data_IF_001708494969
#
_entry.id   IF_001708494969
#
_cell.length_a   1.000
_cell.length_b   1.000
_cell.length_c   1.000
_cell.angle_alpha   90.00
_cell.angle_beta   90.00
_cell.angle_gamma   90.00
#
_symmetry.space_group_name_H-M   'P 1'
#
loop_
_entity.id
_entity.type
_entity.pdbx_description
1 polymer ?
#
# COMPACT_ATOMS: atom_id res chain seq x y z
N UNK A 1 -1.60 3.34 2.47
CA UNK A 1 -0.59 4.72 2.79
C UNK A 1 -1.05 4.76 4.33
N UNK A 2 -1.89 5.32 5.08
CA UNK A 2 -2.21 5.36 6.71
C UNK A 2 -1.77 3.54 7.59
N UNK A 3 -1.98 2.75 6.63
CA UNK A 3 -1.26 1.54 7.21
C UNK A 3 0.41 1.28 7.72
N UNK A 4 0.73 1.99 6.71
CA UNK A 4 2.32 1.74 6.13
C UNK A 4 3.03 3.15 7.34
N UNK A 5 2.00 4.55 7.39
CA UNK A 5 2.42 5.34 7.78
C UNK A 5 2.54 5.27 9.50
N UNK A 6 1.46 4.36 10.35
CA UNK A 6 1.78 4.14 11.33
C UNK A 6 2.37 2.89 11.73
N UNK A 7 2.91 1.74 10.93
CA UNK A 7 3.50 0.80 11.50
C UNK A 7 5.30 1.36 10.87
N UNK A 8 5.34 2.62 10.51
CA UNK A 8 6.97 3.06 10.02
C UNK A 8 7.32 3.18 11.29
N UNK A 9 6.36 4.17 12.48
CA UNK A 9 6.78 4.67 13.49
C UNK A 9 5.98 3.79 15.17
N UNK A 10 5.79 3.08 15.00
CA UNK A 10 4.85 2.15 15.74
C UNK A 10 4.96 0.41 15.69
N UNK A 11 4.92 -0.71 16.60
CA UNK A 11 5.36 -1.79 16.18
C UNK A 11 4.34 -2.40 16.24
N UNK A 12 4.25 -3.84 15.48
CA UNK A 12 3.00 -4.12 14.96
C UNK A 12 2.43 -5.42 16.09
N UNK A 13 2.92 -4.67 17.19
CA UNK A 13 1.77 -5.18 18.24
C UNK A 13 1.14 -3.74 19.38
N UNK A 14 1.28 -2.57 18.95
CA UNK A 14 0.36 -1.44 19.06
C UNK A 14 -1.18 -1.71 18.84
N UNK A 15 -1.10 -2.07 17.72
CA UNK A 15 -3.26 -2.52 17.20
C UNK A 15 -2.64 -3.55 16.24
N UNK A 16 -3.79 -4.56 16.14
CA UNK A 16 -4.03 -5.74 15.56
C UNK A 16 -3.76 -5.50 13.69
N UNK A 17 -2.90 -5.71 13.09
CA UNK A 17 -3.26 -5.57 11.92
C UNK A 17 -4.43 -5.32 11.12
N UNK A 18 -5.60 -6.45 11.38
CA UNK A 18 -6.52 -7.26 11.34
C UNK A 18 -7.52 -6.15 11.84
N UNK A 19 -7.15 -5.50 12.82
CA UNK A 19 -8.32 -4.16 12.90
C UNK A 19 -7.61 -2.97 12.35
N UNK A 20 -6.67 -2.34 12.09
CA UNK A 20 -6.24 -1.50 11.53
C UNK A 20 -5.88 -1.04 10.13
N UNK A 21 -5.87 -2.35 9.33
CA UNK A 21 -6.40 -2.58 8.08
C UNK A 21 -7.48 -1.80 7.72
N UNK A 22 -8.69 -2.65 7.94
CA UNK A 22 -9.92 -2.25 7.94
C UNK A 22 -10.25 -0.81 8.05
N UNK A 23 -10.09 -0.38 9.45
CA UNK A 23 -9.99 0.98 10.04
C UNK A 23 -9.66 2.45 8.97
N UNK A 24 -8.33 1.48 8.74
CA UNK A 24 -7.62 2.69 7.85
C UNK A 24 -8.01 2.67 6.05
N UNK A 25 -8.91 1.69 5.61
CA UNK A 25 -9.84 1.36 4.75
C UNK A 25 -11.17 2.26 4.74
N UNK A 26 -11.67 2.48 5.81
CA UNK A 26 -13.00 3.31 6.02
C UNK A 26 -12.60 5.08 6.36
N UNK A 27 -11.45 4.81 6.67
CA UNK A 27 -11.01 6.08 7.36
C UNK A 27 -10.83 6.98 5.54
N UNK A 28 -9.66 6.33 4.92
CA UNK A 28 -9.74 6.98 3.69
C UNK A 28 -11.39 6.63 2.60
N UNK A 29 -11.93 5.96 3.08
CA UNK A 29 -13.81 6.39 2.28
C UNK A 29 -13.91 7.57 2.75
N UNK A 30 -13.92 7.67 3.74
CA UNK A 30 -15.00 9.24 4.33
C UNK A 30 -13.71 10.45 3.41
N UNK A 31 -12.48 10.47 3.90
CA UNK A 31 -11.50 11.32 3.46
C UNK A 31 -11.32 11.66 1.45
N UNK A 32 -11.46 10.71 1.10
CA UNK A 32 -11.49 10.46 -0.55
C UNK A 32 -12.91 10.72 -1.19
N UNK A 33 -13.85 10.92 -0.39
CA UNK A 33 -15.54 11.06 -0.65
C UNK A 33 -16.13 10.15 -1.56
N UNK A 34 -15.15 8.55 -1.36
CA UNK A 34 -15.64 7.41 -1.97
C UNK A 34 -16.75 6.83 -1.85
N UNK A 35 -17.75 7.25 -1.31
CA UNK A 35 -18.96 6.30 -0.76
C UNK A 35 -18.71 6.41 0.95
N UNK A 36 -20.43 5.92 1.52
CA UNK A 36 -19.95 6.14 2.69
C UNK A 36 -19.96 4.66 2.84
N UNK A 37 -19.20 3.63 2.88
CA UNK A 37 -18.73 2.41 3.80
C UNK A 37 -19.62 2.40 5.18
N UNK A 38 -20.68 1.42 5.36
CA UNK A 38 -21.39 1.28 6.08
C UNK A 38 -20.68 0.48 7.27
N UNK A 39 -20.52 0.53 8.70
CA UNK A 39 -19.94 -0.51 9.79
C UNK A 39 -19.99 -1.57 9.40
N UNK A 40 -21.75 -2.10 8.58
CA UNK A 40 -21.88 -3.65 8.36
C UNK A 40 -21.59 -3.85 7.47
N UNK A 41 -21.11 -2.98 6.23
CA UNK A 41 -20.74 -3.86 5.05
C UNK A 41 -19.02 -3.99 4.85
N UNK A 42 -18.70 -2.74 5.96
CA UNK A 42 -16.95 -3.26 6.07
C UNK A 42 -16.59 -4.59 6.52
N UNK A 43 -17.50 -5.17 8.20
CA UNK A 43 -17.24 -6.11 8.46
C UNK A 43 -17.64 -7.57 8.01
N UNK A 44 -18.78 -7.61 6.88
CA UNK A 44 -18.74 -8.40 6.14
C UNK A 44 -17.58 -8.37 5.37
N UNK A 45 -17.17 -7.59 4.47
CA UNK A 45 -16.21 -7.55 3.75
C UNK A 45 -15.04 -8.01 4.15
N UNK A 46 -14.62 -7.23 5.46
CA UNK A 46 -13.40 -8.35 6.05
C UNK A 46 -13.84 -9.90 6.46
N UNK A 47 -14.90 -10.22 6.79
CA UNK A 47 -15.22 -11.51 7.12
C UNK A 47 -14.65 -12.52 5.45
N UNK A 48 -15.64 -11.74 4.36
CA UNK A 48 -14.72 -12.67 3.49
C UNK A 48 -13.89 -12.59 2.95
N UNK A 49 -12.94 -11.19 3.31
CA UNK A 49 -11.40 -11.46 2.69
C UNK A 49 -10.57 -12.56 4.10
N UNK A 50 -10.80 -12.59 5.27
CA UNK A 50 -10.42 -13.23 6.16
C UNK A 50 -10.60 -14.93 5.72
N UNK A 51 -11.55 -15.01 5.31
CA UNK A 51 -12.22 -16.67 4.96
C UNK A 51 -11.25 -16.70 3.33
N UNK A 52 -10.98 -15.91 2.46
CA UNK A 52 -10.53 -16.16 1.29
C UNK A 52 -8.78 -16.38 1.26
N UNK A 53 -8.72 -15.40 2.76
CA UNK A 53 -7.30 -15.81 3.00
C UNK A 53 -6.81 -16.82 4.06
N UNK A 54 -7.85 -17.81 3.94
CA UNK A 54 -7.60 -18.86 4.90
C UNK A 54 -6.92 -19.50 5.03
N UNK A 55 -5.74 -19.72 4.62
CA UNK A 55 -4.25 -20.12 4.08
C UNK A 55 -3.00 -19.37 5.33
N UNK A 56 -3.68 -17.90 5.13
CA UNK A 56 -2.53 -17.30 6.08
C UNK A 56 -3.36 -17.09 7.27
N UNK A 57 -4.99 -17.26 7.53
CA UNK A 57 -5.47 -17.00 8.95
C UNK A 57 -6.15 -18.19 9.17
N UNK A 58 -5.69 -19.16 9.50
CA UNK A 58 -5.82 -20.49 9.23
C UNK A 58 -7.12 -21.07 10.77
N UNK A 59 -8.32 -21.13 10.40
CA UNK A 59 -9.41 -20.89 11.33
C UNK A 59 -9.81 -19.95 12.13
N UNK A 60 -8.87 -18.71 12.11
CA UNK A 60 -9.66 -17.33 12.51
C UNK A 60 -10.49 -16.81 11.28
N UNK A 61 -11.54 -16.76 12.63
CA UNK A 61 -12.73 -15.07 11.80
C UNK A 61 -12.17 -13.86 12.34
N UNK A 62 -13.00 -13.07 11.43
CA UNK A 62 -13.03 -11.68 11.91
C UNK A 62 -14.03 -10.92 12.80
N UNK A 63 -13.04 -11.02 14.02
CA UNK A 63 -13.63 -10.57 15.08
C UNK A 63 -13.79 -9.95 15.59
N UNK A 64 -13.66 -8.25 15.42
CA UNK A 64 -13.78 -6.75 15.39
C UNK A 64 -15.08 -6.61 14.88
N UNK A 65 -15.90 -5.74 16.15
CA UNK A 65 -17.18 -5.29 15.88
C UNK A 65 -17.05 -3.98 15.92
N UNK A 66 -17.82 -3.01 15.19
CA UNK A 66 -18.22 -2.20 14.47
C UNK A 66 -17.43 -1.05 15.76
N UNK A 67 -18.00 -1.14 17.13
CA UNK A 67 -17.47 0.17 17.78
C UNK A 67 -15.96 -0.06 18.18
N UNK A 68 -15.19 -1.24 17.86
CA UNK A 68 -13.98 -1.51 17.67
C UNK A 68 -13.21 -0.36 16.77
N UNK A 69 -13.89 -0.69 15.75
CA UNK A 69 -13.16 -0.11 14.33
C UNK A 69 -13.51 1.49 14.72
N UNK A 70 -14.34 2.01 15.04
CA UNK A 70 -14.88 3.39 15.40
C UNK A 70 -13.82 3.90 16.51
N UNK A 71 -13.19 2.94 17.39
CA UNK A 71 -12.58 3.42 18.62
C UNK A 71 -11.04 3.00 18.05
N UNK A 72 -10.86 2.53 16.96
CA UNK A 72 -9.18 2.00 16.40
C UNK A 72 -9.59 3.38 15.22
N UNK A 73 -10.54 4.16 15.10
CA UNK A 73 -10.16 5.27 13.92
C UNK A 73 -10.13 6.50 14.49
N UNK A 74 -10.25 6.62 15.99
CA UNK A 74 -9.79 8.02 16.85
C UNK A 74 -8.32 7.64 17.02
N UNK A 75 -7.93 6.32 17.63
CA UNK A 75 -6.54 6.21 17.58
C UNK A 75 -5.96 6.50 16.05
N UNK A 76 -6.07 6.55 14.91
CA UNK A 76 -5.93 6.05 13.68
C UNK A 76 -5.36 7.77 13.53
N UNK A 77 -6.32 8.85 13.83
CA UNK A 77 -6.48 9.86 13.48
C UNK A 77 -5.07 10.72 14.25
N UNK A 78 -5.25 10.25 15.66
CA UNK A 78 -3.99 11.13 16.65
C UNK A 78 -2.52 10.59 16.15
N UNK A 79 -2.71 9.34 15.72
CA UNK A 79 -1.37 8.13 15.20
C UNK A 79 -0.78 9.09 13.69
N UNK A 80 -1.56 9.86 12.61
CA UNK A 80 -1.23 10.29 11.90
C UNK A 80 -1.30 11.63 11.79
N UNK A 81 -1.13 12.40 13.21
CA UNK A 81 -1.70 13.72 13.23
C UNK A 81 -2.28 14.41 12.90
N UNK A 82 -3.34 14.04 11.96
CA UNK A 82 -4.31 14.11 11.46
C UNK A 82 -4.14 14.29 9.47
N UNK A 83 -3.01 14.34 9.17
CA UNK A 83 -2.60 14.33 8.14
C UNK A 83 -3.58 13.16 7.60
N UNK A 84 -4.43 13.87 6.63
CA UNK A 84 -4.89 12.47 6.10
C UNK A 84 -5.15 12.64 4.78
N UNK A 85 -4.36 13.85 3.77
CA UNK A 85 -4.53 14.16 2.31
C UNK A 85 -3.35 13.42 2.31
N UNK A 86 -3.46 12.36 1.05
CA UNK A 86 -2.18 11.57 0.41
C UNK A 86 -2.00 11.97 -0.93
N UNK A 87 -0.89 12.07 -1.15
CA UNK A 87 -0.99 12.30 -2.61
C UNK A 87 -0.20 10.67 -3.38
N UNK A 88 -0.65 10.51 -4.53
CA UNK A 88 -0.47 9.58 -5.22
C UNK A 88 0.49 9.53 -6.23
N UNK A 89 1.25 8.53 -6.88
CA UNK A 89 1.56 8.46 -7.82
C UNK A 89 0.93 8.32 -9.63
N UNK A 90 -0.71 8.25 -9.38
CA UNK A 90 -1.45 7.88 -10.51
C UNK A 90 -1.92 9.46 -11.37
N UNK A 91 -2.00 10.08 -10.64
CA UNK A 91 -1.91 11.62 -11.62
C UNK A 91 -1.08 12.40 -12.04
N UNK A 92 0.71 12.40 -11.97
CA UNK A 92 1.71 12.63 -12.27
C UNK A 92 1.51 11.26 -13.58
N UNK A 93 1.77 10.12 -13.11
CA UNK A 93 1.67 9.01 -14.17
C UNK A 93 1.18 9.35 -15.41
N UNK A 94 -0.57 9.63 -15.33
CA UNK A 94 -1.12 9.96 -16.08
C UNK A 94 -0.55 11.41 -17.58
N UNK A 95 0.16 12.40 -16.60
CA UNK A 95 0.40 13.28 -17.13
C UNK A 95 1.76 13.23 -18.07
N UNK A 96 2.19 12.24 -17.01
CA UNK A 96 3.85 11.80 -18.10
C UNK A 96 3.46 10.98 -18.95
N UNK A 97 2.72 10.43 -19.08
CA UNK A 97 2.65 9.46 -20.33
C UNK A 97 1.51 10.34 -21.33
N UNK A 98 0.67 11.13 -21.31
CA UNK A 98 -0.35 12.19 -21.78
C UNK A 98 1.05 12.69 -23.08
N UNK A 99 2.17 13.73 -21.72
CA UNK A 99 3.37 14.24 -22.56
C UNK A 99 3.90 13.46 -23.62
N UNK A 100 4.39 12.48 -23.71
CA UNK A 100 5.30 11.31 -23.88
C UNK A 100 4.45 10.65 -25.60
N UNK A 101 3.21 11.06 -25.24
CA UNK A 101 1.96 10.98 -26.33
C UNK A 101 2.00 9.60 -26.56
N UNK A 102 2.21 8.17 -25.70
CA UNK A 102 2.24 6.89 -25.46
C UNK A 102 1.22 6.68 -24.74
N UNK A 103 -0.45 6.80 -24.32
CA UNK A 103 -1.30 6.58 -23.24
C UNK A 103 -1.38 5.07 -23.72
N UNK A 104 -1.97 4.76 -24.53
CA UNK A 104 -2.45 3.22 -24.94
C UNK A 104 -1.35 2.37 -24.41
N UNK A 105 -0.21 2.48 -25.08
CA UNK A 105 1.01 1.17 -25.18
C UNK A 105 2.03 1.36 -23.83
N UNK A 106 1.46 2.39 -22.95
CA UNK A 106 2.77 2.61 -21.30
C UNK A 106 1.73 2.49 -19.83
N UNK A 107 0.71 3.07 -20.46
CA UNK A 107 -0.24 3.66 -19.33
C UNK A 107 -0.54 2.60 -18.65
N UNK A 108 -1.15 1.16 -19.13
CA UNK A 108 -1.51 0.09 -18.51
C UNK A 108 -0.69 -0.56 -17.71
N UNK A 109 1.01 -0.49 -18.11
CA UNK A 109 2.10 -1.70 -18.08
C UNK A 109 2.39 -0.64 -16.39
N UNK A 110 2.42 0.59 -16.26
CA UNK A 110 3.37 1.35 -15.58
C UNK A 110 2.29 1.64 -14.16
N UNK A 111 0.93 1.59 -14.94
CA UNK A 111 0.32 1.93 -13.83
C UNK A 111 -0.27 0.57 -13.02
N UNK A 112 -0.03 -0.34 -13.33
CA UNK A 112 0.55 -1.67 -12.35
C UNK A 112 1.73 -1.76 -11.76
N UNK A 113 2.30 -1.24 -12.54
CA UNK A 113 3.59 -1.57 -11.48
C UNK A 113 3.53 -0.11 -10.50
N UNK A 114 2.95 0.77 -11.23
CA UNK A 114 2.91 2.26 -9.66
C UNK A 114 1.71 1.10 -8.44
N UNK A 115 1.18 0.05 -8.86
CA UNK A 115 0.33 -0.75 -7.75
C UNK A 115 1.00 -1.39 -7.00
N UNK A 116 2.22 -2.52 -7.60
CA UNK A 116 2.92 -2.81 -7.43
C UNK A 116 4.15 -2.09 -6.64
N UNK A 117 4.53 -1.22 -6.52
CA UNK A 117 5.17 -0.50 -5.77
C UNK A 117 4.98 -0.19 -4.29
N UNK A 118 3.62 -0.20 -4.00
CA UNK A 118 2.49 0.20 -2.77
C UNK A 118 3.47 -1.24 -1.93
N UNK A 119 3.99 -2.26 -2.72
CA UNK A 119 4.20 -3.16 -1.47
C UNK A 119 5.51 -3.37 -1.23
N UNK A 120 6.68 -2.08 -1.78
CA UNK A 120 7.66 -1.40 -0.75
C UNK A 120 7.10 -0.35 -0.11
N UNK A 121 8.32 0.16 -0.13
CA UNK A 121 8.26 1.81 1.16
C UNK A 121 8.71 3.02 0.33
N UNK A 122 8.49 2.48 -0.92
CA UNK A 122 8.92 3.85 -1.61
C UNK A 122 7.82 5.31 -1.23
N UNK A 123 7.14 4.90 -1.64
CA UNK A 123 5.76 5.90 -0.84
C UNK A 123 5.84 6.50 0.18
N UNK A 124 6.43 6.00 1.66
CA UNK A 124 6.93 6.96 2.36
C UNK A 124 8.43 7.43 2.20
N UNK A 125 8.87 6.50 1.18
CA UNK A 125 10.35 7.55 0.90
C UNK A 125 10.82 8.76 0.00
N UNK A 126 10.15 8.68 -1.06
CA UNK A 126 9.97 9.11 -2.34
C UNK A 126 8.49 10.11 -2.45
N UNK A 127 8.54 11.30 -2.97
CA UNK A 127 7.53 12.03 -4.17
C UNK A 127 7.34 11.48 -4.88
N UNK A 128 5.71 11.41 -5.07
CA UNK A 128 4.82 10.62 -6.25
C UNK A 128 5.20 10.57 -7.33
N UNK A 129 5.89 11.81 -7.80
CA UNK A 129 6.16 12.12 -8.93
C UNK A 129 7.19 11.40 -9.51
N UNK A 130 8.44 11.14 -8.83
CA UNK A 130 9.38 10.38 -8.88
C UNK A 130 8.96 8.93 -8.88
N UNK A 131 7.86 8.15 -7.93
CA UNK A 131 7.85 6.86 -7.93
C UNK A 131 6.84 6.73 -9.80
N UNK A 132 6.16 7.69 -10.22
CA UNK A 132 5.32 7.59 -11.36
C UNK A 132 6.49 7.21 -12.64
N UNK A 133 7.86 8.72 -12.49
CA UNK A 133 8.38 8.42 -13.39
C UNK A 133 9.27 7.06 -13.33
N UNK A 134 9.76 6.65 -12.64
CA UNK A 134 10.51 5.33 -12.16
C UNK A 134 9.50 3.98 -12.48
N UNK A 135 8.11 3.78 -12.28
CA UNK A 135 7.29 3.11 -12.97
C UNK A 135 7.00 2.86 -14.20
N UNK A 136 7.32 4.06 -15.03
CA UNK A 136 6.77 4.65 -16.28
C UNK A 136 8.27 4.33 -17.10
N UNK A 137 9.88 4.43 -16.22
CA UNK A 137 11.12 4.38 -16.84
C UNK A 137 10.84 2.57 -17.31
N UNK A 138 10.80 2.03 -16.06
CA UNK A 138 10.38 0.70 -16.34
C UNK A 138 9.50 -0.22 -17.30
N UNK A 139 8.19 0.59 -17.56
CA UNK A 139 7.67 0.24 -18.43
C UNK A 139 7.70 0.38 -19.99
N UNK A 140 8.65 1.47 -19.95
CA UNK A 140 9.37 1.62 -21.42
C UNK A 140 10.70 0.87 -21.77
N UNK A 141 10.87 0.02 -20.30
CA UNK A 141 12.12 -0.29 -21.15
C UNK A 141 11.57 -1.84 -21.24
N UNK A 142 10.41 -2.76 -20.70
CA UNK A 142 10.00 -3.68 -20.52
C UNK A 142 8.91 -3.65 -22.42
N UNK A 143 8.40 -2.78 -22.68
CA UNK A 143 7.78 -2.24 -23.75
C UNK A 143 9.12 -2.05 -25.14
N UNK A 144 10.47 -1.69 -25.08
CA UNK A 144 10.95 -1.66 -25.59
C UNK A 144 11.12 -0.45 -26.52
N UNK A 145 10.42 0.25 -25.69
CA UNK A 145 9.94 2.41 -26.09
C UNK A 145 11.17 2.31 -25.97
N UNK A 146 11.84 3.83 -26.78
CA UNK A 146 13.29 4.65 -26.83
C UNK A 146 12.48 5.96 -26.72
N UNK A 147 12.91 5.98 -24.97
CA UNK A 147 12.09 7.61 -24.22
C UNK A 147 13.67 8.21 -24.14
N UNK A 148 14.46 7.90 -24.31
CA UNK A 148 15.79 8.26 -24.02
C UNK A 148 15.97 10.02 -24.00
N UNK A 149 15.37 10.56 -25.21
CA UNK A 149 15.43 12.05 -25.03
C UNK A 149 14.70 12.52 -24.29
N UNK A 150 13.46 12.31 -24.04
CA UNK A 150 12.20 12.75 -23.34
C UNK A 150 12.68 12.61 -21.71
N UNK A 151 13.14 11.72 -21.32
CA UNK A 151 13.53 11.70 -20.05
C UNK A 151 15.11 12.48 -19.81
N UNK A 152 15.51 12.94 -20.32
CA UNK A 152 17.06 13.61 -20.79
C UNK A 152 16.51 14.66 -20.59
N UNK A 153 15.21 15.54 -21.18
CA UNK A 153 14.85 16.81 -21.31
C UNK A 153 14.12 17.21 -19.47
N UNK A 154 13.70 16.39 -18.97
CA UNK A 154 13.19 16.09 -17.55
C UNK A 154 14.29 16.94 -16.51
N UNK A 155 13.67 18.22 -16.10
CA UNK A 155 14.66 18.39 -14.94
C UNK A 155 14.27 18.04 -13.67
N UNK A 156 14.68 17.11 -13.54
CA UNK A 156 14.28 15.63 -12.24
C UNK A 156 15.67 15.17 -11.78
N UNK A 157 15.71 14.80 -10.53
CA UNK A 157 17.28 13.96 -10.28
C UNK A 157 16.66 12.38 -10.54
N UNK A 158 17.80 12.31 -11.79
CA UNK A 158 17.52 10.53 -12.28
C UNK A 158 18.34 9.90 -11.73
N UNK A 159 18.97 10.27 -10.62
CA UNK A 159 19.48 8.89 -9.56
C UNK A 159 18.66 8.80 -8.74
N UNK A 160 17.97 9.49 -8.46
CA UNK A 160 16.63 9.29 -7.44
C UNK A 160 15.32 8.25 -7.99
N UNK A 161 15.28 8.69 -9.33
CA UNK A 161 14.86 7.55 -10.33
C UNK A 161 15.34 6.01 -10.54
N UNK A 162 16.50 6.45 -11.05
CA UNK A 162 17.22 4.59 -10.82
C UNK A 162 17.33 4.19 -9.15
N UNK A 163 17.88 4.59 -7.84
CA UNK A 163 17.10 4.05 -6.75
C UNK A 163 15.83 3.66 -6.57
N UNK A 164 14.47 4.35 -7.07
CA UNK A 164 13.20 4.22 -7.00
C UNK A 164 13.31 2.68 -7.89
N UNK A 165 13.46 2.68 -8.91
CA UNK A 165 13.73 1.46 -10.08
C UNK A 165 14.13 0.19 -9.30
N UNK A 166 15.07 0.19 -8.37
CA UNK A 166 16.14 -1.04 -8.16
C UNK A 166 15.26 -1.09 -7.14
N UNK A 167 14.41 -0.37 -5.94
CA UNK A 167 13.50 -1.20 -5.10
C UNK A 167 12.79 -1.71 -5.65
N UNK A 168 11.66 -1.67 -6.58
CA UNK A 168 10.84 -1.95 -7.26
C UNK A 168 11.61 -3.55 -7.96
N UNK A 169 12.63 -3.44 -8.53
CA UNK A 169 13.28 -4.57 -9.33
C UNK A 169 13.37 -5.52 -7.96
N UNK A 170 13.69 -5.07 -6.86
CA UNK A 170 14.28 -5.90 -5.86
C UNK A 170 12.62 -6.70 -5.38
N UNK A 171 11.45 -5.90 -5.76
CA UNK A 171 10.61 -6.58 -5.03
C UNK A 171 9.96 -7.76 -6.25
N UNK A 172 10.38 -7.52 -7.46
CA UNK A 172 10.21 -8.68 -8.37
C UNK A 172 10.55 -9.72 -7.99
N UNK A 173 12.19 -9.74 -7.80
CA UNK A 173 13.14 -10.62 -7.34
C UNK A 173 12.92 -11.37 -6.17
N UNK A 174 12.02 -10.88 -5.02
CA UNK A 174 11.57 -11.53 -3.99
C UNK A 174 10.36 -12.09 -4.22
N UNK A 175 9.16 -11.51 -5.34
CA UNK A 175 8.15 -12.23 -5.16
C UNK A 175 8.32 -13.24 -6.45
N UNK A 176 9.22 -13.58 -7.12
CA UNK A 176 9.82 -14.65 -7.67
C UNK A 176 9.95 -15.53 -7.03
N UNK A 177 10.50 -15.51 -6.20
CA UNK A 177 10.80 -16.74 -4.92
C UNK A 177 10.17 -16.94 -3.51
N UNK A 178 8.97 -16.20 -3.42
CA UNK A 178 8.26 -15.91 -2.35
C UNK A 178 6.81 -16.40 -2.18
N UNK A 179 6.59 -18.01 -1.72
CA UNK A 179 5.17 -18.71 -1.42
C UNK A 179 4.72 -18.09 -0.63
N UNK A 180 3.53 -17.24 -0.87
CA UNK A 180 2.66 -16.37 -0.36
C UNK A 180 1.64 -17.09 0.71
N UNK A 181 1.34 -18.68 0.27
CA UNK A 181 0.39 -19.94 0.37
C UNK A 181 1.06 -20.63 1.81
N UNK A 182 2.45 -20.61 1.70
CA UNK A 182 3.11 -21.39 2.38
C UNK A 182 3.93 -20.81 3.72
N UNK A 183 4.12 -20.04 3.44
CA UNK A 183 4.97 -18.77 4.19
C UNK A 183 4.65 -18.16 5.07
N UNK A 184 3.42 -17.29 4.91
CA UNK A 184 2.81 -16.42 5.37
C UNK A 184 2.20 -17.21 6.70
N UNK A 185 1.48 -18.03 6.98
CA UNK A 185 1.14 -18.16 8.24
C UNK A 185 2.17 -18.43 9.37
N UNK A 186 3.38 -19.20 8.64
CA UNK A 186 4.69 -19.06 9.85
C UNK A 186 5.50 -17.92 10.51
N UNK A 187 5.49 -16.82 9.35
CA UNK A 187 5.70 -14.96 9.42
C UNK A 187 4.79 -14.75 10.66
N UNK A 188 3.39 -14.83 10.44
CA UNK A 188 1.97 -14.52 10.56
C UNK A 188 2.26 -15.06 12.68
N UNK A 189 2.55 -16.18 12.98
CA UNK A 189 3.01 -16.48 14.09
C UNK A 189 4.00 -15.76 15.08
N UNK A 190 4.89 -15.13 14.56
CA UNK A 190 6.11 -14.78 14.95
C UNK A 190 6.01 -13.43 15.08
N UNK A 191 4.55 -12.58 14.57
CA UNK A 191 4.62 -11.62 14.68
C UNK A 191 4.25 -11.39 15.94
N UNK A 192 4.69 -10.27 16.72
CA UNK A 192 4.06 -9.83 18.09
C UNK A 192 2.58 -9.55 18.28
N UNK A 193 2.66 -10.07 19.57
CA UNK A 193 1.21 -9.91 19.65
C UNK A 193 0.79 -8.86 20.83
N UNK A 194 0.06 -8.07 21.09
CA UNK A 194 -0.30 -6.98 22.14
C UNK A 194 -0.33 -8.03 23.17
N UNK A 195 0.46 -6.93 24.30
CA UNK A 195 0.34 -7.79 26.06
C UNK A 195 -1.35 -7.56 26.21
N UNK A 196 -2.05 -8.47 26.69
CA UNK A 196 -3.30 -8.37 27.86
C UNK A 196 -3.10 -7.85 28.81
N UNK A 197 -2.93 -6.19 29.05
CA UNK A 197 -2.84 -5.75 30.45
C UNK A 197 -3.53 -6.91 31.45
N UNK A 198 -3.05 -7.13 32.48
CA UNK A 198 -3.20 -8.24 33.52
C UNK A 198 -4.15 -8.03 33.95
N UNK A 199 -5.26 -8.96 34.07
CA UNK A 199 -7.21 -8.89 34.88
C UNK A 199 -6.59 -8.03 36.02
N UNK A 200 -7.23 -6.79 36.20
CA UNK A 200 -6.97 -6.00 37.39
C UNK A 200 -7.31 -6.62 38.55
N UNK A 201 -6.33 -6.62 39.54
CA UNK A 201 -6.65 -7.68 41.00
C UNK A 201 -7.41 -6.66 42.05
#
# INVERSE_FOLDING_TARGET
MYFKRVYSRYSLKSIDPLLLGPTCLFLATKVEESGLITNSKLQVACQSVVKKFGYAFKNQEFRYKSNQILECEFYLLELLDCCLIVYHPYRPLIQYVADLGQEEQLLPLAWKIVNDSLRTDVCLLYPPYLIALACLHMACVISQKDTKHWFAELNVDLDKVLEITQQILQLYDLWKNYNEREEISGILEKVPKPQLAPPNG
#
